data_IF_254169802058
#
_entry.id   IF_254169802058
#
_cell.length_a   1.000
_cell.length_b   1.000
_cell.length_c   1.000
_cell.angle_alpha   90.00
_cell.angle_beta   90.00
_cell.angle_gamma   90.00
#
_symmetry.space_group_name_H-M   'P 1'
#
loop_
_entity.id
_entity.type
_entity.pdbx_description
1 polymer ?
#
# COMPACT_ATOMS: atom_id res chain seq x y z
N UNK A 1 -55.56 40.17 58.78
CA UNK A 1 -54.24 40.15 58.51
C UNK A 1 -53.82 38.99 57.73
N UNK A 2 -53.86 38.57 56.33
CA UNK A 2 -53.19 37.55 56.17
C UNK A 2 -52.10 38.06 54.90
N UNK A 3 -50.40 37.53 55.18
CA UNK A 3 -49.59 38.01 54.62
C UNK A 3 -49.80 36.69 53.59
N UNK A 4 -49.61 36.97 51.70
CA UNK A 4 -49.41 36.24 51.45
C UNK A 4 -47.56 36.18 50.75
N UNK A 5 -46.89 35.07 50.91
CA UNK A 5 -45.58 35.11 50.80
C UNK A 5 -45.90 34.27 49.12
N UNK A 6 -45.04 35.00 48.14
CA UNK A 6 -44.98 34.67 47.25
C UNK A 6 -43.86 34.31 46.40
N UNK A 7 -43.67 32.84 45.95
CA UNK A 7 -42.65 31.80 46.15
C UNK A 7 -42.54 32.33 44.26
N UNK A 8 -41.06 32.88 44.20
CA UNK A 8 -40.57 32.53 43.11
C UNK A 8 -39.41 31.47 42.49
N UNK A 9 -40.52 31.28 41.77
CA UNK A 9 -39.57 29.93 41.29
C UNK A 9 -38.89 30.28 39.83
N UNK A 10 -37.58 29.79 40.03
CA UNK A 10 -36.37 30.53 38.91
C UNK A 10 -36.32 28.87 38.19
N UNK A 11 -36.96 29.18 37.03
CA UNK A 11 -36.27 27.61 36.25
C UNK A 11 -35.13 27.97 35.92
N UNK A 12 -34.25 27.32 35.92
CA UNK A 12 -32.57 26.61 35.61
C UNK A 12 -32.86 26.39 34.17
N UNK A 13 -32.74 26.92 32.74
CA UNK A 13 -32.46 26.53 31.52
C UNK A 13 -31.37 25.85 31.39
N UNK A 14 -30.81 24.69 31.71
CA UNK A 14 -29.74 24.27 30.86
C UNK A 14 -29.67 24.03 29.67
N UNK A 15 -29.19 24.83 28.59
CA UNK A 15 -28.18 24.77 27.54
C UNK A 15 -27.69 22.96 27.59
N UNK A 16 -27.68 22.88 26.73
CA UNK A 16 -27.02 21.71 26.07
C UNK A 16 -25.85 22.11 25.50
N UNK A 17 -24.73 21.63 26.47
CA UNK A 17 -23.13 22.32 26.00
C UNK A 17 -23.63 21.36 24.73
N UNK A 18 -23.09 21.95 23.46
CA UNK A 18 -22.32 21.30 22.30
C UNK A 18 -20.99 20.92 22.01
N UNK A 19 -21.07 19.68 22.34
CA UNK A 19 -19.18 19.02 21.89
C UNK A 19 -18.76 19.22 21.24
N UNK A 20 -17.75 20.25 20.59
CA UNK A 20 -17.19 20.41 19.20
C UNK A 20 -16.59 19.24 18.84
N UNK A 21 -17.40 18.24 18.21
CA UNK A 21 -16.48 17.20 17.51
C UNK A 21 -15.33 17.75 16.73
N UNK A 22 -13.88 17.79 17.58
CA UNK A 22 -12.86 18.02 16.58
C UNK A 22 -13.01 17.37 15.21
N UNK A 23 -12.02 17.49 14.22
CA UNK A 23 -12.29 17.23 12.63
C UNK A 23 -11.64 15.83 12.86
N UNK A 24 -13.33 15.22 12.92
CA UNK A 24 -13.60 13.71 12.70
C UNK A 24 -12.72 13.27 11.79
N UNK A 25 -12.07 12.29 11.47
CA UNK A 25 -11.75 10.97 10.43
C UNK A 25 -13.03 10.56 10.10
N UNK A 26 -13.63 10.82 9.01
CA UNK A 26 -15.09 10.42 7.85
C UNK A 26 -14.63 8.96 7.87
N UNK A 27 -15.67 7.96 8.81
CA UNK A 27 -15.68 6.89 7.99
C UNK A 27 -15.79 6.27 7.12
N UNK A 28 -16.68 7.10 5.95
CA UNK A 28 -16.64 7.13 4.80
C UNK A 28 -15.46 6.91 3.62
N UNK A 29 -14.39 7.87 4.35
CA UNK A 29 -12.73 8.36 3.21
C UNK A 29 -11.97 6.72 4.34
N UNK A 30 -12.09 6.02 5.14
CA UNK A 30 -11.55 4.98 5.63
C UNK A 30 -12.26 3.48 4.74
N UNK A 31 -13.38 3.68 4.71
CA UNK A 31 -14.11 2.33 3.71
C UNK A 31 -14.00 2.66 2.00
N UNK A 32 -13.45 3.60 1.87
CA UNK A 32 -13.44 4.10 0.24
C UNK A 32 -11.86 3.41 0.15
N UNK A 33 -10.87 3.86 1.04
CA UNK A 33 -9.37 3.27 1.22
C UNK A 33 -9.08 1.71 1.40
N UNK A 34 -10.23 1.04 2.07
CA UNK A 34 -10.58 -0.01 2.10
C UNK A 34 -10.41 -1.01 1.23
N UNK A 35 -11.75 -0.71 0.64
CA UNK A 35 -12.13 -1.19 -0.38
C UNK A 35 -11.48 -1.14 -1.75
N UNK A 36 -10.27 0.25 -2.06
CA UNK A 36 -9.66 0.10 -2.97
C UNK A 36 -8.56 -0.48 -2.82
N UNK A 37 -8.11 -1.07 -1.50
CA UNK A 37 -6.88 -1.95 -1.00
C UNK A 37 -7.43 -3.28 -1.44
N UNK A 38 -8.55 -3.68 -0.90
CA UNK A 38 -9.58 -4.98 -1.20
C UNK A 38 -9.29 -5.33 -2.79
N UNK A 39 -9.52 -4.63 -3.76
CA UNK A 39 -9.59 -4.50 -5.25
C UNK A 39 -8.02 -5.41 -5.61
N UNK A 40 -6.93 -4.78 -5.16
CA UNK A 40 -5.42 -4.90 -5.51
C UNK A 40 -5.08 -6.50 -4.85
N UNK A 41 -5.91 -7.25 -4.14
CA UNK A 41 -5.97 -8.68 -3.90
C UNK A 41 -6.32 -9.23 -5.31
N UNK A 42 -6.98 -8.80 -6.10
CA UNK A 42 -7.68 -9.82 -7.20
C UNK A 42 -6.95 -9.35 -8.66
N UNK A 43 -5.68 -8.87 -8.23
CA UNK A 43 -5.09 -8.87 -9.38
C UNK A 43 -4.09 -9.82 -9.27
N UNK A 44 -4.15 -11.12 -8.29
CA UNK A 44 -2.85 -11.84 -8.26
C UNK A 44 -3.42 -12.90 -9.67
N UNK A 45 -1.91 -12.83 -9.88
CA UNK A 45 -1.67 -13.43 -11.47
C UNK A 45 -1.67 -12.96 -12.41
N UNK A 46 -2.27 -11.76 -12.66
CA UNK A 46 -1.88 -10.86 -13.89
C UNK A 46 -0.55 -10.34 -14.03
N UNK A 47 -0.43 -10.82 -15.33
CA UNK A 47 0.57 -9.94 -16.20
C UNK A 47 0.72 -8.72 -16.33
N UNK A 48 1.71 -8.37 -16.11
CA UNK A 48 1.97 -6.26 -16.24
C UNK A 48 2.63 -6.62 -17.43
N UNK A 49 1.84 -5.34 -18.51
CA UNK A 49 2.37 -4.57 -19.61
C UNK A 49 3.69 -4.59 -19.57
N UNK A 50 5.07 -5.13 -20.36
CA UNK A 50 6.55 -4.95 -19.96
C UNK A 50 6.55 -3.66 -20.78
N UNK A 51 5.71 -3.87 -22.13
CA UNK A 51 6.15 -2.31 -23.32
C UNK A 51 6.03 -1.14 -22.72
N UNK A 52 5.15 -0.72 -21.49
CA UNK A 52 4.85 -0.06 -20.66
C UNK A 52 5.84 1.47 -20.96
N UNK A 53 6.04 2.42 -21.40
CA UNK A 53 6.83 3.60 -21.70
C UNK A 53 7.11 4.11 -20.04
N UNK A 54 8.12 4.84 -19.52
CA UNK A 54 8.21 5.76 -18.80
C UNK A 54 9.26 6.57 -19.02
N UNK A 55 9.73 7.62 -18.37
CA UNK A 55 11.13 8.29 -17.75
C UNK A 55 11.55 8.05 -16.35
N UNK A 56 13.19 7.68 -16.68
CA UNK A 56 14.00 6.82 -15.86
C UNK A 56 14.32 8.62 -14.98
N UNK A 57 14.53 8.50 -13.86
CA UNK A 57 15.00 9.47 -12.96
C UNK A 57 16.53 10.61 -13.45
N UNK A 58 17.42 10.11 -14.03
CA UNK A 58 18.21 10.39 -14.96
C UNK A 58 17.38 11.19 -16.51
N UNK A 59 16.28 11.22 -16.85
CA UNK A 59 15.83 11.61 -17.68
C UNK A 59 15.56 10.62 -19.33
N UNK A 60 16.09 9.36 -19.18
CA UNK A 60 16.00 8.69 -20.08
C UNK A 60 15.10 7.89 -20.59
N UNK A 61 14.30 7.50 -21.47
CA UNK A 61 13.34 6.79 -21.96
C UNK A 61 13.61 5.23 -20.95
N UNK A 62 12.25 4.67 -20.60
CA UNK A 62 12.81 3.50 -20.04
C UNK A 62 11.41 2.52 -20.26
N UNK A 63 11.51 1.42 -20.56
CA UNK A 63 10.53 0.56 -20.83
C UNK A 63 10.51 -1.02 -19.67
N UNK A 64 9.19 -1.12 -18.97
CA UNK A 64 9.13 -1.75 -18.20
C UNK A 64 9.88 -3.21 -18.21
N UNK A 65 9.80 -3.74 -19.39
CA UNK A 65 10.87 -4.81 -19.85
C UNK A 65 12.31 -4.82 -19.33
N UNK A 66 12.60 -3.66 -18.97
CA UNK A 66 14.13 -3.34 -18.76
C UNK A 66 14.26 -3.65 -17.02
N UNK A 67 12.95 -4.10 -16.28
CA UNK A 67 13.10 -4.79 -15.11
C UNK A 67 13.30 -6.10 -14.71
N UNK A 68 13.09 -6.84 -16.09
CA UNK A 68 12.88 -8.15 -15.99
C UNK A 68 13.77 -8.74 -16.65
N UNK A 69 15.37 -8.13 -16.70
CA UNK A 69 16.30 -9.21 -17.10
C UNK A 69 17.12 -10.14 -17.08
N UNK A 70 16.92 -10.89 -15.96
CA UNK A 70 16.80 -12.15 -15.28
C UNK A 70 15.80 -13.02 -14.58
N UNK A 71 16.16 -13.45 -13.44
CA UNK A 71 15.42 -14.50 -12.12
C UNK A 71 14.84 -13.62 -10.95
N UNK A 72 15.20 -12.31 -11.14
CA UNK A 72 14.64 -11.65 -9.80
C UNK A 72 13.16 -11.01 -9.86
N UNK A 73 12.42 -11.26 -8.56
CA UNK A 73 11.05 -10.26 -8.84
C UNK A 73 11.76 -9.13 -8.59
N UNK A 74 10.21 -8.18 -8.20
CA UNK A 74 10.42 -6.87 -8.71
C UNK A 74 9.97 -6.29 -7.11
N UNK A 75 9.78 -5.56 -6.36
CA UNK A 75 8.88 -4.75 -5.55
C UNK A 75 8.51 -3.50 -5.88
N UNK A 76 7.18 -3.60 -5.90
CA UNK A 76 6.41 -2.22 -7.08
C UNK A 76 5.91 -1.14 -6.30
N UNK A 77 6.18 -0.08 -6.16
CA UNK A 77 5.23 0.73 -5.28
C UNK A 77 4.85 1.59 -6.01
N UNK A 78 3.67 2.16 -6.09
CA UNK A 78 2.54 3.01 -6.89
C UNK A 78 2.39 4.56 -5.52
N UNK A 79 2.52 5.46 -6.17
CA UNK A 79 2.54 6.93 -4.98
C UNK A 79 3.11 8.18 -6.19
N UNK A 80 3.11 9.36 -5.54
CA UNK A 80 3.31 10.15 -6.11
C UNK A 80 4.38 11.08 -5.23
N UNK A 81 5.50 11.47 -5.76
CA UNK A 81 6.98 12.18 -5.17
C UNK A 81 6.67 13.27 -4.60
N UNK A 82 6.06 14.49 -4.65
CA UNK A 82 5.78 15.71 -3.83
C UNK A 82 4.72 15.08 -3.07
N UNK A 83 4.47 14.20 -2.34
CA UNK A 83 3.40 14.37 -1.61
C UNK A 83 3.54 15.07 -0.03
N UNK A 84 3.01 15.66 0.29
CA UNK A 84 3.73 16.49 1.76
C UNK A 84 3.02 15.59 2.58
N UNK A 85 2.31 14.40 2.62
CA UNK A 85 1.85 13.66 3.84
C UNK A 85 2.08 12.29 3.78
N UNK A 86 1.65 11.22 4.59
CA UNK A 86 1.95 10.32 4.51
C UNK A 86 3.39 8.98 3.68
N UNK A 87 3.09 9.29 2.53
CA UNK A 87 4.24 8.44 1.29
C UNK A 87 5.59 8.51 1.71
N UNK A 88 6.15 9.28 2.51
CA UNK A 88 7.23 9.54 3.13
C UNK A 88 7.41 8.61 3.76
N UNK A 89 6.22 7.86 5.61
CA UNK A 89 6.15 7.26 5.86
C UNK A 89 6.20 5.83 5.74
N UNK A 90 5.07 5.70 4.82
CA UNK A 90 5.29 4.66 4.11
C UNK A 90 6.07 4.14 3.19
N UNK A 91 6.99 4.71 2.69
CA UNK A 91 8.07 4.49 2.11
C UNK A 91 9.62 4.33 3.06
N UNK A 92 9.78 5.05 4.18
CA UNK A 92 10.19 4.44 5.20
C UNK A 92 10.22 3.45 5.50
N UNK A 93 8.65 2.91 5.82
CA UNK A 93 8.23 2.14 6.84
C UNK A 93 8.40 0.55 5.51
N UNK A 94 8.31 0.72 4.49
CA UNK A 94 9.50 -0.61 3.29
C UNK A 94 10.57 -0.31 3.52
N UNK A 95 11.37 0.64 3.52
CA UNK A 95 12.83 0.57 2.96
C UNK A 95 13.38 -0.04 4.60
N UNK A 96 12.64 0.07 5.58
CA UNK A 96 13.21 -0.35 6.94
C UNK A 96 12.68 -2.05 6.70
N UNK A 97 11.53 -2.53 6.21
CA UNK A 97 11.32 -3.85 5.81
C UNK A 97 12.38 -4.49 5.22
N UNK A 98 12.31 -3.92 4.06
CA UNK A 98 13.46 -4.58 3.34
C UNK A 98 14.89 -4.39 3.49
N UNK A 99 15.20 -3.84 4.34
CA UNK A 99 16.48 -3.61 5.28
C UNK A 99 16.77 -4.65 5.89
N UNK A 100 15.04 -5.05 6.45
CA UNK A 100 15.59 -6.17 8.01
C UNK A 100 15.24 -7.58 7.02
N UNK A 101 15.67 -7.58 6.03
CA UNK A 101 15.56 -8.88 5.20
C UNK A 101 16.39 -9.48 5.63
N UNK A 102 17.00 -10.78 5.15
CA UNK A 102 18.27 -11.48 4.33
C UNK A 102 18.86 -10.99 2.86
N UNK A 103 17.77 -10.59 2.02
CA UNK A 103 17.96 -10.98 0.73
C UNK A 103 18.13 -8.84 0.62
N UNK A 104 19.04 -8.92 -0.78
CA UNK A 104 19.66 -7.79 -0.93
C UNK A 104 19.36 -7.31 -2.85
N UNK A 105 18.87 -5.82 -2.15
CA UNK A 105 18.41 -5.40 -3.56
C UNK A 105 19.72 -5.35 -4.75
N UNK A 106 19.29 -6.00 -5.66
CA UNK A 106 20.03 -5.90 -6.91
C UNK A 106 20.69 -7.17 -6.85
N UNK A 107 20.85 -7.98 -6.24
CA UNK A 107 21.22 -9.10 -6.26
C UNK A 107 19.72 -10.12 -6.40
N UNK A 108 18.92 -10.18 -5.07
CA UNK A 108 17.94 -10.87 -4.92
C UNK A 108 16.26 -10.67 -5.29
N UNK A 109 16.80 -9.05 -5.31
CA UNK A 109 15.26 -8.35 -5.86
C UNK A 109 15.47 -7.15 -6.32
N UNK A 110 14.83 -6.31 -7.41
CA UNK A 110 14.38 -5.05 -8.02
C UNK A 110 13.27 -4.08 -7.24
N UNK A 111 13.64 -2.84 -6.78
CA UNK A 111 12.87 -2.31 -6.35
C UNK A 111 12.27 -1.14 -7.50
N UNK A 112 11.34 -0.91 -7.47
CA UNK A 112 10.55 0.02 -8.62
C UNK A 112 9.26 1.48 -8.20
N UNK A 113 9.42 2.19 -8.30
CA UNK A 113 8.65 3.09 -7.63
C UNK A 113 8.08 3.97 -9.09
N UNK A 114 6.62 3.97 -9.07
CA UNK A 114 6.12 4.61 -10.20
C UNK A 114 5.15 5.97 -9.78
N UNK A 115 5.47 6.86 -10.52
CA UNK A 115 4.54 8.20 -10.08
C UNK A 115 3.34 7.90 -10.83
N UNK A 116 1.96 8.49 -10.07
CA UNK A 116 0.79 8.27 -10.63
C UNK A 116 0.58 9.65 -10.53
N UNK A 117 1.37 10.23 -10.85
CA UNK A 117 0.92 12.21 -10.99
C UNK A 117 1.99 12.82 -12.35
N UNK A 118 1.14 12.52 -13.67
CA UNK A 118 1.80 12.51 -14.80
C UNK A 118 2.31 13.80 -14.67
N UNK A 119 2.34 15.17 -13.62
CA UNK A 119 2.75 16.64 -14.24
C UNK A 119 4.31 16.23 -13.14
N UNK A 120 4.91 15.13 -12.41
CA UNK A 120 5.94 15.18 -11.95
C UNK A 120 7.05 15.24 -13.22
N UNK A 121 8.45 15.46 -12.69
CA UNK A 121 9.81 15.24 -13.61
C UNK A 121 10.30 14.61 -13.06
N UNK A 122 11.45 13.82 -14.00
CA UNK A 122 12.75 13.11 -13.43
C UNK A 122 13.33 13.80 -12.56
N UNK A 123 13.57 15.08 -12.35
CA UNK A 123 14.02 15.77 -11.55
C UNK A 123 13.86 15.63 -10.36
N UNK A 124 12.23 15.59 -9.98
CA UNK A 124 11.63 15.34 -8.88
C UNK A 124 11.76 14.21 -8.19
N UNK A 125 11.70 12.91 -9.28
CA UNK A 125 12.18 11.94 -9.17
C UNK A 125 13.16 11.84 -8.62
N UNK A 126 14.59 12.00 -9.23
CA UNK A 126 15.86 11.96 -8.93
C UNK A 126 16.26 12.75 -7.43
N UNK A 127 15.11 13.37 -7.07
CA UNK A 127 15.81 14.29 -5.53
C UNK A 127 15.03 13.96 -4.38
N UNK A 128 13.88 12.64 -5.00
CA UNK A 128 13.23 12.08 -3.97
C UNK A 128 13.59 10.54 -4.05
N UNK A 129 14.65 10.05 -4.74
CA UNK A 129 15.71 8.99 -5.23
C UNK A 129 16.61 9.06 -3.61
N UNK A 130 17.62 10.03 -3.92
CA UNK A 130 18.52 10.45 -3.58
C UNK A 130 18.28 10.51 -2.20
N UNK A 131 17.08 11.59 -1.45
CA UNK A 131 16.58 11.79 0.07
C UNK A 131 16.51 10.49 1.00
N UNK A 132 16.10 9.19 0.02
CA UNK A 132 15.79 7.88 0.06
C UNK A 132 16.82 6.96 0.45
N UNK A 133 17.55 6.95 -0.65
CA UNK A 133 18.96 6.18 -0.90
C UNK A 133 19.89 6.64 0.71
N UNK A 134 20.02 7.34 1.72
CA UNK A 134 20.53 7.49 2.35
C UNK A 134 19.88 6.65 4.02
N UNK A 135 18.59 6.06 3.81
CA UNK A 135 17.64 5.45 4.40
C UNK A 135 17.76 4.00 4.44
N UNK A 136 18.08 3.64 2.69
CA UNK A 136 18.14 2.14 2.35
C UNK A 136 19.53 1.75 3.23
N UNK A 137 19.33 0.89 4.28
CA UNK A 137 20.42 0.22 4.33
C UNK A 137 21.30 -0.90 4.00
N UNK A 138 21.35 -0.62 2.79
CA UNK A 138 21.95 -1.51 2.13
C UNK A 138 22.72 -1.11 0.66
N UNK A 139 23.89 -1.16 0.38
CA UNK A 139 24.49 -0.30 -0.47
C UNK A 139 24.99 -0.56 -1.30
N UNK A 140 24.05 -1.74 -1.97
CA UNK A 140 23.84 -2.31 -3.34
C UNK A 140 23.08 -2.13 -4.18
N UNK A 141 21.96 -0.95 -3.27
CA UNK A 141 20.16 -0.70 -3.73
C UNK A 141 20.72 -0.13 -4.96
N UNK A 142 21.43 1.05 -5.14
CA UNK A 142 21.73 2.27 -6.17
C UNK A 142 20.53 2.25 -7.40
N UNK A 143 21.48 1.01 -8.16
CA UNK A 143 21.22 0.34 -9.39
C UNK A 143 20.40 -0.44 -9.42
N UNK A 144 19.62 -1.11 -8.40
CA UNK A 144 18.48 -1.97 -7.92
C UNK A 144 17.27 -1.17 -7.98
N UNK A 145 17.31 0.05 -7.56
CA UNK A 145 15.84 0.78 -7.05
C UNK A 145 15.85 1.72 -8.45
N UNK A 146 15.05 1.72 -9.30
CA UNK A 146 14.33 2.17 -10.27
C UNK A 146 13.34 3.65 -9.95
N UNK A 147 13.13 4.62 -10.29
CA UNK A 147 12.19 5.61 -9.83
C UNK A 147 11.89 6.11 -11.22
N UNK A 148 10.23 6.32 -11.18
CA UNK A 148 10.18 6.38 -12.63
C UNK A 148 9.16 7.65 -12.57
N UNK A 149 8.72 8.59 -13.90
CA UNK A 149 7.85 9.35 -14.09
C UNK A 149 7.29 8.66 -15.52
N UNK A 150 5.82 9.06 -15.71
CA UNK A 150 4.99 8.36 -16.60
C UNK A 150 4.06 9.26 -17.09
N UNK A 151 3.43 9.47 -18.33
CA UNK A 151 2.53 10.15 -19.25
C UNK A 151 0.91 9.27 -17.95
N UNK A 152 -0.03 10.15 -18.57
CA UNK A 152 -1.51 9.71 -17.73
C UNK A 152 -1.85 8.44 -18.26
N UNK A 153 -1.48 7.86 -19.22
CA UNK A 153 -1.60 6.72 -19.96
C UNK A 153 -1.29 5.29 -19.51
N UNK A 154 0.09 5.50 -19.29
CA UNK A 154 0.91 4.26 -19.80
C UNK A 154 0.73 4.30 -17.67
N UNK A 155 0.70 5.43 -16.86
CA UNK A 155 0.77 5.27 -15.45
C UNK A 155 -0.57 4.90 -15.14
N UNK A 156 -1.71 4.94 -15.95
CA UNK A 156 -3.28 4.28 -15.79
C UNK A 156 -2.78 3.14 -16.02
N UNK A 157 -2.68 2.45 -16.92
CA UNK A 157 -2.34 1.22 -17.76
C UNK A 157 -1.96 0.28 -16.42
N UNK A 158 -0.66 0.56 -16.09
CA UNK A 158 0.40 0.09 -15.20
C UNK A 158 -0.31 -0.12 -13.54
N UNK A 159 -1.17 0.75 -13.31
CA UNK A 159 -1.98 1.21 -11.79
C UNK A 159 -3.38 0.19 -12.59
N UNK A 160 -4.25 0.03 -13.04
CA UNK A 160 -5.27 -0.76 -13.42
C UNK A 160 -4.97 -2.20 -13.73
N UNK A 161 -3.63 -2.52 -14.14
CA UNK A 161 -3.48 -4.05 -14.42
C UNK A 161 -2.57 -4.81 -12.98
N UNK A 162 -2.06 -3.79 -11.82
CA UNK A 162 -2.33 -4.39 -10.83
C UNK A 162 -3.11 -4.05 -9.38
N UNK A 163 -4.30 -3.15 -9.67
CA UNK A 163 -5.61 -3.39 -9.31
C UNK A 163 -5.40 -1.77 -8.21
N UNK A 164 -3.97 -1.14 -8.73
CA UNK A 164 -4.03 0.13 -7.67
C UNK A 164 -4.81 1.04 -8.11
N UNK A 165 -5.95 1.68 -7.31
CA UNK A 165 -6.73 2.57 -7.90
C UNK A 165 -6.09 3.88 -6.91
N UNK A 166 -6.73 5.05 -7.51
CA UNK A 166 -6.44 6.46 -7.50
C UNK A 166 -7.25 7.43 -7.85
N UNK A 167 -7.25 8.62 -6.70
CA UNK A 167 -7.68 9.34 -7.20
C UNK A 167 -7.52 10.79 -7.11
N UNK A 168 -7.72 11.80 -7.86
CA UNK A 168 -7.79 12.96 -6.75
C UNK A 168 -8.65 13.26 -5.88
N UNK A 169 -8.35 14.24 -4.57
CA UNK A 169 -9.11 15.15 -4.18
C UNK A 169 -9.47 16.16 -3.75
N UNK A 170 -10.51 17.02 -4.46
CA UNK A 170 -10.33 18.20 -4.80
C UNK A 170 -10.46 18.97 -3.06
N UNK A 171 -11.20 18.59 -2.34
CA UNK A 171 -10.61 18.49 -0.86
C UNK A 171 -9.65 18.73 0.15
N UNK A 172 -8.62 17.68 -0.37
CA UNK A 172 -7.10 17.40 0.31
C UNK A 172 -5.83 18.43 -0.86
N UNK A 173 -6.71 17.95 -1.99
CA UNK A 173 -6.12 18.68 -2.99
C UNK A 173 -4.19 17.26 -3.03
N UNK A 174 -5.22 16.72 -3.32
CA UNK A 174 -3.88 14.99 -3.30
C UNK A 174 -4.63 14.30 -3.62
N UNK A 175 -3.58 13.48 -4.22
CA UNK A 175 -3.80 11.65 -4.84
C UNK A 175 -4.22 11.06 -3.47
N UNK A 176 -5.35 10.46 -3.34
CA UNK A 176 -6.23 9.02 -2.46
C UNK A 176 -5.67 8.46 -3.05
N UNK A 177 -4.81 6.99 -2.84
CA UNK A 177 -4.48 6.08 -2.49
C UNK A 177 -4.40 5.22 -1.29
N UNK A 178 -4.42 3.38 -1.54
CA UNK A 178 -4.01 2.67 -0.50
C UNK A 178 -2.64 2.67 0.19
N UNK A 179 -1.45 3.01 0.72
CA UNK A 179 -0.30 2.13 1.08
C UNK A 179 -0.04 0.85 0.13
N UNK A 180 0.77 0.16 -0.03
CA UNK A 180 0.42 -1.18 -0.93
C UNK A 180 2.32 -1.52 -1.46
N UNK A 181 2.66 -2.63 -1.23
CA UNK A 181 3.72 -3.11 -1.76
C UNK A 181 3.18 -4.10 -2.71
N UNK A 182 3.89 -4.43 -4.08
CA UNK A 182 3.29 -5.16 -4.91
C UNK A 182 4.21 -6.01 -5.29
N UNK A 183 4.54 -6.96 -5.39
CA UNK A 183 5.01 -7.99 -5.29
C UNK A 183 5.16 -8.98 -6.59
N UNK A 184 5.91 -8.63 -7.70
CA UNK A 184 5.79 -8.98 -9.14
C UNK A 184 6.91 -10.28 -9.20
N UNK A 185 6.85 -11.43 -9.56
CA UNK A 185 7.52 -12.36 -10.25
C UNK A 185 8.54 -11.73 -11.58
N UNK A 186 9.59 -12.76 -11.75
CA UNK A 186 10.68 -12.21 -12.61
C UNK A 186 9.99 -12.81 -14.26
N UNK A 187 8.43 -12.93 -14.38
CA UNK A 187 7.77 -12.92 -15.64
C UNK A 187 7.16 -11.87 -15.28
N UNK A 188 6.82 -11.00 -14.27
CA UNK A 188 5.75 -9.81 -14.58
C UNK A 188 4.55 -10.34 -14.28
N UNK A 189 4.73 -10.85 -13.10
CA UNK A 189 2.74 -11.41 -13.11
C UNK A 189 2.98 -10.85 -11.42
N UNK A 190 1.65 -10.73 -10.75
CA UNK A 190 1.51 -9.97 -9.75
C UNK A 190 1.40 -11.47 -8.97
N UNK A 191 2.56 -11.31 -7.80
CA UNK A 191 2.75 -12.82 -7.41
C UNK A 191 1.41 -12.41 -5.57
N UNK A 192 2.41 -11.10 -5.06
CA UNK A 192 1.41 -10.42 -3.87
C UNK A 192 1.30 -9.29 -3.42
N UNK A 193 0.27 -9.03 -2.80
CA UNK A 193 -0.06 -7.46 -2.75
C UNK A 193 -0.21 -7.09 -1.17
N UNK A 194 0.82 -6.54 -0.31
CA UNK A 194 0.85 -5.93 0.74
C UNK A 194 -0.28 -4.84 1.15
N UNK A 195 -1.10 -4.31 1.80
CA UNK A 195 -1.77 -3.22 1.54
C UNK A 195 -2.06 -3.04 3.45
N UNK A 196 -1.13 -1.83 3.44
CA UNK A 196 -0.32 -1.55 4.89
C UNK A 196 0.01 -0.05 4.93
N UNK A 197 0.59 0.69 5.85
CA UNK A 197 1.04 1.59 6.17
C UNK A 197 2.00 1.13 7.21
N UNK A 198 2.10 -0.13 7.88
CA UNK A 198 3.21 -0.60 8.08
C UNK A 198 3.59 -2.39 7.72
N UNK A 199 5.18 -2.29 7.04
CA UNK A 199 5.43 -3.68 6.85
C UNK A 199 6.02 -4.28 7.57
N UNK A 200 5.51 -5.80 8.04
CA UNK A 200 6.77 -6.68 8.78
C UNK A 200 7.22 -7.16 7.90
N UNK A 201 8.65 -7.29 8.30
CA UNK A 201 9.83 -7.79 7.76
C UNK A 201 10.09 -9.30 7.29
N UNK A 202 9.52 -10.38 7.76
CA UNK A 202 9.39 -11.35 8.01
C UNK A 202 8.19 -11.66 6.51
N UNK A 203 6.96 -10.74 6.42
CA UNK A 203 5.88 -10.75 5.54
C UNK A 203 6.39 -10.19 4.19
N UNK A 204 7.04 -9.42 4.24
CA UNK A 204 8.23 -8.73 3.19
C UNK A 204 8.96 -9.75 2.68
N UNK A 205 9.74 -10.29 3.52
CA UNK A 205 11.18 -11.90 3.01
C UNK A 205 9.94 -12.74 2.90
N UNK A 206 9.29 -13.15 2.91
CA UNK A 206 8.44 -14.62 2.20
C UNK A 206 7.80 -13.90 1.37
N UNK A 207 6.69 -12.56 0.96
CA UNK A 207 6.33 -12.08 -0.03
C UNK A 207 8.19 -11.97 -1.55
N UNK A 208 8.92 -11.93 -1.35
CA UNK A 208 10.14 -11.87 -1.73
C UNK A 208 10.44 -13.20 -2.53
N UNK A 209 10.39 -14.03 -1.14
CA UNK A 209 10.94 -15.59 -1.41
C UNK A 209 9.63 -16.20 -2.73
N UNK A 210 8.39 -15.95 -2.23
CA UNK A 210 7.38 -16.61 -3.26
C UNK A 210 7.13 -16.16 -4.72
N UNK A 211 7.31 -14.52 -4.80
CA UNK A 211 7.79 -13.83 -5.97
C UNK A 211 8.97 -14.71 -6.86
N UNK A 212 10.08 -15.00 -6.19
CA UNK A 212 11.06 -15.34 -6.85
C UNK A 212 10.92 -17.20 -7.73
N UNK A 213 10.11 -17.50 -6.63
CA UNK A 213 9.61 -19.07 -7.20
C UNK A 213 8.48 -18.76 -8.43
N UNK A 214 7.95 -17.92 -8.72
CA UNK A 214 6.71 -17.66 -9.61
C UNK A 214 5.60 -18.22 -8.85
N UNK A 215 5.55 -17.94 -7.64
CA UNK A 215 4.28 -18.32 -6.50
C UNK A 215 3.55 -17.41 -6.30
N UNK A 216 2.20 -17.41 -7.05
CA UNK A 216 1.38 -17.01 -6.55
C UNK A 216 0.12 -16.73 -5.72
N UNK A 217 0.10 -15.97 -5.25
CA UNK A 217 -0.61 -15.63 -3.58
C UNK A 217 0.02 -16.23 -2.44
N UNK A 218 -0.48 -16.25 -1.08
CA UNK A 218 0.05 -17.15 -0.19
C UNK A 218 -0.44 -18.01 0.08
N UNK A 219 0.51 -19.34 -0.41
CA UNK A 219 0.08 -21.15 0.18
C UNK A 219 -0.39 -20.84 1.44
N UNK A 220 -0.02 -20.13 2.26
CA UNK A 220 -0.26 -19.94 3.81
C UNK A 220 -1.81 -19.58 3.86
N UNK A 221 -2.38 -18.23 3.24
CA UNK A 221 -3.31 -17.64 2.97
C UNK A 221 -4.37 -19.01 2.43
N UNK A 222 -4.51 -19.65 2.03
CA UNK A 222 -4.89 -20.60 1.26
C UNK A 222 -5.57 -21.84 1.90
N UNK A 223 -4.22 -22.41 2.61
CA UNK A 223 -4.15 -23.32 4.13
C UNK A 223 -5.04 -22.43 5.49
N UNK A 224 -5.17 -21.22 5.64
CA UNK A 224 -5.43 -20.48 6.54
C UNK A 224 -7.00 -20.68 6.40
N UNK A 225 -7.13 -19.94 4.93
CA UNK A 225 -8.22 -20.55 4.60
C UNK A 225 -9.36 -21.68 4.64
N UNK A 226 -8.73 -22.79 4.55
CA UNK A 226 -9.76 -23.85 4.45
C UNK A 226 -9.23 -24.59 5.93
N UNK A 227 -8.56 -23.91 6.36
CA UNK A 227 -8.51 -24.22 8.02
C UNK A 227 -8.71 -23.53 9.37
N UNK A 228 -8.96 -22.19 8.50
CA UNK A 228 -9.83 -20.85 9.55
C UNK A 228 -11.46 -21.01 9.29
N UNK A 229 -12.33 -21.64 10.13
CA UNK A 229 -13.85 -20.96 9.99
C UNK A 229 -13.83 -19.46 10.89
N UNK A 230 -14.74 -18.80 9.47
CA UNK A 230 -14.68 -17.35 10.30
C UNK A 230 -16.22 -17.55 10.67
N UNK A 231 -16.57 -16.87 12.65
CA UNK A 231 -17.46 -16.96 13.53
C UNK A 231 -17.89 -15.57 13.37
N UNK A 232 -18.94 -15.39 12.63
CA UNK A 232 -19.35 -13.98 12.35
C UNK A 232 -19.80 -13.57 13.99
N UNK A 233 -20.14 -14.49 14.81
CA UNK A 233 -20.56 -14.27 16.31
C UNK A 233 -19.23 -13.53 17.12
N UNK A 234 -18.39 -13.76 17.07
CA UNK A 234 -16.73 -13.26 18.04
C UNK A 234 -16.24 -12.35 16.99
N UNK A 235 -16.76 -11.69 15.07
CA UNK A 235 -15.65 -11.22 14.66
C UNK A 235 -14.26 -11.86 14.13
N UNK A 236 -14.09 -13.48 14.17
CA UNK A 236 -12.36 -13.52 14.33
C UNK A 236 -12.39 -14.93 13.64
N UNK A 237 -11.30 -15.48 13.61
CA UNK A 237 -11.41 -16.60 12.83
C UNK A 237 -10.88 -17.89 13.54
N UNK A 238 -11.60 -18.77 13.99
CA UNK A 238 -11.05 -19.80 14.93
C UNK A 238 -10.66 -20.96 13.70
N UNK A 239 -9.74 -21.79 13.94
CA UNK A 239 -8.84 -22.71 13.74
C UNK A 239 -9.81 -24.33 13.71
N UNK A 240 -10.33 -24.83 13.03
CA UNK A 240 -11.35 -26.07 12.74
C UNK A 240 -10.72 -27.33 13.03
N UNK A 241 -9.94 -26.92 14.17
CA UNK A 241 -9.09 -27.83 15.10
C UNK A 241 -9.88 -29.31 14.89
N UNK A 242 -11.32 -29.49 14.81
CA UNK A 242 -12.40 -30.71 15.04
C UNK A 242 -12.42 -31.59 14.10
N UNK A 243 -12.13 -30.89 12.52
CA UNK A 243 -12.01 -31.71 11.39
C UNK A 243 -10.77 -32.46 11.28
N UNK A 244 -10.04 -32.03 11.67
CA UNK A 244 -8.90 -32.86 11.54
C UNK A 244 -8.75 -34.00 12.79
N UNK A 245 -9.17 -34.34 13.77
CA UNK A 245 -9.26 -34.94 14.67
C UNK A 245 -10.18 -36.03 14.37
N UNK A 246 -11.36 -36.23 13.17
CA UNK A 246 -11.80 -37.04 12.59
C UNK A 246 -11.47 -38.27 11.23
N UNK A 247 -10.56 -37.73 10.79
CA UNK A 247 -9.78 -38.19 9.62
C UNK A 247 -8.44 -39.45 10.05
N UNK A 248 -8.13 -39.60 11.62
CA UNK A 248 -7.49 -40.24 11.99
C UNK A 248 -7.81 -41.52 12.81
#
# INVERSE_FOLDING_TARGET
>A
MKSLLSILMTTVVLSPIAVAQGPGHSPARDLETTDMGAQQLNTIGVSVDRDLQFTDERGYPFTLQQLFPGKQPVVLMLGYYSCPAMCGQVLEAAFYALGRTDLQPGTDYRILRVSIDPNETPEIAANRKAAFLVKLLKTNGEDSWRVLVGDAENTSALAEQVGFQYYWSEATKQFAHPPSLIFLTPEGKVSRVIVNSYFEPDDVRLALVEASQGTLGDFWDKVKLNCLTFDPRTNSYSLAVMTLMRIG
#
